data_IF_925414606839
#
_entry.id   IF_925414606839
#
_cell.length_a   1.000
_cell.length_b   1.000
_cell.length_c   1.000
_cell.angle_alpha   90.00
_cell.angle_beta   90.00
_cell.angle_gamma   90.00
#
_symmetry.space_group_name_H-M   'P 1'
#
loop_
_entity.id
_entity.type
_entity.pdbx_description
1 polymer ?
#
# COMPACT_ATOMS: atom_id res chain seq x y z
N UNK A 1 -9.95 3.90 24.56
CA UNK A 1 -9.58 2.98 23.99
C UNK A 1 -10.57 1.76 24.32
N UNK A 2 -10.08 1.47 25.61
CA UNK A 2 -10.98 0.23 26.38
C UNK A 2 -12.28 0.30 26.49
N UNK A 3 -13.24 1.65 26.25
CA UNK A 3 -14.93 1.43 26.58
C UNK A 3 -14.89 1.73 25.10
N UNK A 4 -14.55 2.24 23.86
CA UNK A 4 -14.98 2.13 22.69
C UNK A 4 -14.78 0.78 22.18
N UNK A 5 -13.81 -0.09 22.50
CA UNK A 5 -13.47 -1.83 22.14
C UNK A 5 -14.87 -2.30 22.68
N UNK A 6 -14.83 -2.06 23.79
CA UNK A 6 -15.93 -2.45 24.22
C UNK A 6 -17.81 -2.31 24.06
N UNK A 7 -17.86 -1.32 23.53
CA UNK A 7 -19.28 -0.37 22.90
C UNK A 7 -19.30 -1.63 21.22
N UNK A 8 -18.19 -1.89 20.49
CA UNK A 8 -17.90 -1.91 19.56
C UNK A 8 -18.73 -3.82 20.03
N UNK A 9 -18.84 -4.56 20.82
CA UNK A 9 -19.15 -5.96 20.85
C UNK A 9 -20.52 -5.59 21.85
N UNK A 10 -21.04 -4.06 22.06
CA UNK A 10 -22.68 -4.54 22.31
C UNK A 10 -23.63 -3.59 21.70
N UNK A 11 -23.07 -3.00 20.58
CA UNK A 11 -23.93 -2.73 19.86
C UNK A 11 -23.41 -3.14 18.59
N UNK A 12 -24.77 -3.46 17.56
CA UNK A 12 -24.45 -3.74 16.58
C UNK A 12 -25.77 -3.50 15.44
N UNK A 13 -25.03 -3.34 14.13
CA UNK A 13 -26.13 -2.99 13.23
C UNK A 13 -27.06 -1.51 12.62
N UNK A 14 -26.08 -0.46 13.29
CA UNK A 14 -26.82 0.88 13.46
C UNK A 14 -25.71 1.67 12.71
N UNK A 15 -26.11 3.14 12.52
CA UNK A 15 -25.01 4.42 12.23
C UNK A 15 -24.23 4.30 13.57
N UNK A 16 -24.51 4.01 14.22
CA UNK A 16 -24.33 4.41 15.84
C UNK A 16 -22.17 3.31 15.93
N UNK A 17 -22.91 1.87 15.51
CA UNK A 17 -21.83 0.91 15.23
C UNK A 17 -20.52 1.49 14.06
N UNK A 18 -21.29 1.83 13.37
CA UNK A 18 -20.30 2.71 11.79
C UNK A 18 -19.24 3.99 12.70
N UNK A 19 -19.78 4.43 13.76
CA UNK A 19 -19.62 5.76 14.03
C UNK A 19 -18.37 5.54 15.33
N UNK A 20 -18.86 4.18 15.88
CA UNK A 20 -17.68 4.01 16.58
C UNK A 20 -16.24 3.22 15.87
N UNK A 21 -16.71 2.39 14.86
CA UNK A 21 -15.80 1.99 14.11
C UNK A 21 -14.60 3.06 13.57
N UNK A 22 -15.63 4.07 13.03
CA UNK A 22 -14.48 4.93 12.73
C UNK A 22 -13.57 6.33 13.24
N UNK A 23 -14.23 6.25 14.53
CA UNK A 23 -13.95 7.24 15.70
C UNK A 23 -12.62 6.04 16.36
N UNK A 24 -12.94 4.75 16.91
CA UNK A 24 -11.81 3.69 16.90
C UNK A 24 -10.76 4.16 16.13
N UNK A 25 -10.85 3.90 14.68
CA UNK A 25 -9.98 3.62 13.81
C UNK A 25 -9.09 4.77 13.86
N UNK A 26 -9.62 6.41 13.85
CA UNK A 26 -8.64 7.57 14.49
C UNK A 26 -7.95 7.23 15.57
N UNK A 27 -8.51 6.84 16.69
CA UNK A 27 -7.49 7.05 17.72
C UNK A 27 -6.50 5.67 17.54
N UNK A 28 -6.20 4.54 16.81
CA UNK A 28 -5.40 3.78 16.36
C UNK A 28 -4.12 4.46 15.50
N UNK A 29 -4.94 5.29 14.77
CA UNK A 29 -3.77 6.09 13.68
C UNK A 29 -3.06 7.00 14.60
N UNK A 30 -3.71 7.95 15.61
CA UNK A 30 -3.05 8.77 16.60
C UNK A 30 -1.83 8.27 17.53
N UNK A 31 -2.29 6.77 17.79
CA UNK A 31 -1.84 6.27 18.41
C UNK A 31 -0.67 5.68 17.90
N UNK A 32 -0.06 5.61 16.75
CA UNK A 32 1.17 4.86 15.73
C UNK A 32 0.32 3.62 15.15
N UNK A 33 -0.78 3.28 14.91
CA UNK A 33 -0.98 1.84 14.49
C UNK A 33 -1.73 2.21 13.36
N UNK A 34 -1.31 2.66 12.43
CA UNK A 34 -1.81 2.88 11.15
C UNK A 34 -2.66 1.53 10.50
N UNK A 35 -1.87 0.78 10.41
CA UNK A 35 -2.87 -0.86 9.76
C UNK A 35 -3.75 -1.12 10.27
N UNK A 36 -3.83 -1.10 11.86
CA UNK A 36 -5.31 -1.71 12.90
C UNK A 36 -6.39 -0.62 12.67
N UNK A 37 -5.95 0.86 12.65
CA UNK A 37 -6.60 2.23 12.38
C UNK A 37 -7.36 1.92 10.49
N UNK A 38 -6.67 2.08 9.87
CA UNK A 38 -7.36 1.96 8.72
C UNK A 38 -8.11 0.36 8.58
N UNK A 39 -7.74 -0.35 8.78
CA UNK A 39 -8.45 -1.77 9.02
C UNK A 39 -9.80 -1.45 9.70
N UNK A 40 -9.91 -0.99 10.50
CA UNK A 40 -11.01 -0.99 11.22
C UNK A 40 -12.12 0.52 10.49
N UNK A 41 -11.43 1.28 9.99
CA UNK A 41 -12.04 2.50 9.01
C UNK A 41 -13.07 1.52 7.98
N UNK A 42 -11.51 0.91 7.42
CA UNK A 42 -12.57 -0.01 6.00
C UNK A 42 -13.72 -1.01 6.67
N UNK A 43 -13.67 -1.34 7.94
CA UNK A 43 -14.93 -2.32 8.36
C UNK A 43 -16.16 -1.28 8.27
N UNK A 44 -16.22 -0.02 8.87
CA UNK A 44 -16.94 1.05 8.91
C UNK A 44 -17.65 1.60 8.05
N UNK A 45 -16.82 1.68 6.66
CA UNK A 45 -17.06 2.17 5.49
C UNK A 45 -18.00 1.10 4.76
N UNK A 46 -16.98 -0.38 4.52
CA UNK A 46 -18.24 -1.43 4.14
C UNK A 46 -19.25 -2.01 4.84
N UNK A 47 -19.67 -1.20 5.97
CA UNK A 47 -21.22 -1.59 6.64
C UNK A 47 -21.53 -0.12 6.95
N UNK A 48 -21.61 1.24 6.62
CA UNK A 48 -22.12 2.14 6.38
C UNK A 48 -23.42 1.70 5.70
N UNK A 49 -24.69 2.32 6.22
CA UNK A 49 -25.95 2.31 5.33
C UNK A 49 -25.68 3.96 4.79
N UNK A 50 -25.26 4.91 5.36
CA UNK A 50 -25.06 6.22 4.78
C UNK A 50 -24.08 6.59 3.69
N UNK A 51 -24.28 6.43 2.71
CA UNK A 51 -22.90 6.84 1.91
C UNK A 51 -22.64 7.96 1.76
N UNK A 52 -22.90 8.79 2.77
CA UNK A 52 -21.61 10.15 2.73
C UNK A 52 -21.10 9.78 3.95
N UNK A 53 -21.39 9.32 5.14
CA UNK A 53 -20.48 8.75 5.72
C UNK A 53 -19.38 7.33 5.37
N UNK A 54 -19.83 6.88 4.65
CA UNK A 54 -18.99 5.63 4.00
C UNK A 54 -17.92 6.59 2.98
N UNK A 55 -18.47 7.82 2.31
CA UNK A 55 -17.36 8.67 1.42
C UNK A 55 -16.21 9.04 2.49
N UNK A 56 -16.81 10.06 3.18
CA UNK A 56 -16.00 10.77 4.38
C UNK A 56 -15.06 9.69 4.75
N UNK A 57 -15.25 8.07 5.40
CA UNK A 57 -14.20 7.58 5.73
C UNK A 57 -13.42 7.19 4.82
N UNK A 58 -13.96 6.74 3.47
CA UNK A 58 -12.82 6.50 2.37
C UNK A 58 -11.71 7.67 2.29
N UNK A 59 -12.17 8.91 2.23
CA UNK A 59 -11.40 10.20 1.79
C UNK A 59 -10.59 10.06 3.21
N UNK A 60 -10.97 10.24 4.36
CA UNK A 60 -10.25 10.08 5.25
C UNK A 60 -8.52 9.18 5.54
N UNK A 61 -9.55 7.16 5.18
CA UNK A 61 -8.79 6.59 4.96
C UNK A 61 -7.45 6.89 3.81
N UNK A 62 -7.68 7.48 2.50
CA UNK A 62 -6.71 7.99 1.70
C UNK A 62 -6.06 9.12 2.02
N UNK A 63 -6.40 9.85 2.69
CA UNK A 63 -5.74 11.13 3.65
C UNK A 63 -4.52 10.85 4.38
N UNK A 64 -4.84 9.57 4.99
CA UNK A 64 -4.30 8.66 6.05
C UNK A 64 -3.11 7.95 5.36
N UNK A 65 -3.57 7.60 4.32
CA UNK A 65 -2.50 6.63 3.87
C UNK A 65 -1.64 7.40 3.32
N UNK A 66 -1.73 8.04 2.41
CA UNK A 66 -1.20 9.27 1.85
C UNK A 66 -0.26 9.69 2.86
N UNK A 67 -0.70 10.15 3.72
CA UNK A 67 0.32 11.30 4.84
C UNK A 67 1.36 10.34 4.97
N UNK A 68 0.92 9.00 5.25
CA UNK A 68 1.76 7.85 5.99
C UNK A 68 3.26 7.80 4.90
N UNK A 69 2.65 8.18 3.89
CA UNK A 69 4.03 8.08 2.80
C UNK A 69 4.71 9.32 2.27
N UNK A 70 4.18 10.32 3.30
CA UNK A 70 4.91 11.81 3.16
C UNK A 70 6.75 11.48 3.74
N UNK A 71 7.14 11.72 3.03
CA UNK A 71 8.75 11.99 3.55
C UNK A 71 9.27 11.33 5.06
N UNK A 72 8.28 12.56 5.67
CA UNK A 72 8.43 12.99 7.11
C UNK A 72 7.77 11.78 7.99
N UNK A 73 6.51 10.97 7.69
CA UNK A 73 6.41 10.05 8.14
C UNK A 73 7.07 8.80 7.74
N UNK A 74 7.31 8.62 6.29
CA UNK A 74 7.53 7.22 5.81
C UNK A 74 9.35 6.65 6.75
N UNK A 75 9.79 8.29 7.21
CA UNK A 75 11.01 7.50 7.79
C UNK A 75 10.87 6.56 9.23
N UNK A 76 9.44 7.15 10.03
CA UNK A 76 9.44 6.85 11.15
C UNK A 76 8.76 5.03 10.97
N UNK A 77 8.11 4.55 10.04
CA UNK A 77 7.56 3.35 9.41
C UNK A 77 8.83 2.26 9.18
N UNK A 78 8.98 1.20 9.83
CA UNK A 78 9.88 0.15 9.46
C UNK A 78 9.68 0.13 7.77
N UNK A 79 10.64 -0.10 7.24
CA UNK A 79 10.73 -0.68 5.51
C UNK A 79 9.45 -2.06 5.72
N UNK A 80 9.52 -3.34 6.87
CA UNK A 80 8.51 -4.40 6.75
C UNK A 80 6.59 -3.63 6.68
N UNK A 81 6.67 -2.81 7.34
CA UNK A 81 5.57 -2.23 7.88
C UNK A 81 4.94 -1.11 7.35
N UNK A 82 5.59 -0.33 6.14
CA UNK A 82 5.56 0.21 5.08
C UNK A 82 4.91 -0.26 3.96
N UNK A 83 5.87 -1.21 3.72
CA UNK A 83 5.50 -2.52 2.75
C UNK A 83 4.01 -3.03 3.19
N UNK A 84 3.69 -3.05 4.15
CA UNK A 84 2.57 -4.19 4.72
C UNK A 84 1.44 -3.09 4.38
N UNK A 85 1.59 -1.87 4.49
CA UNK A 85 0.67 -1.03 4.76
C UNK A 85 0.50 -0.73 2.90
N UNK A 86 1.01 -0.86 2.52
CA UNK A 86 1.32 -0.56 1.03
C UNK A 86 0.12 -1.97 -0.04
N UNK A 87 0.92 -2.74 0.55
CA UNK A 87 0.38 -3.90 0.28
C UNK A 87 -1.16 -4.26 0.91
N UNK A 88 -1.65 -4.25 2.11
CA UNK A 88 -2.94 -4.35 2.98
C UNK A 88 -3.84 -3.28 2.30
N UNK A 89 -3.37 -1.94 1.65
CA UNK A 89 -4.61 -1.39 0.95
C UNK A 89 -3.73 -0.62 -0.14
N UNK A 90 -3.67 -1.27 -1.09
CA UNK A 90 -3.54 -1.22 -2.61
C UNK A 90 -4.56 -0.21 -3.10
N UNK A 91 -5.80 0.13 -2.92
CA UNK A 91 -6.91 0.26 -3.25
C UNK A 91 -6.74 1.80 -2.96
N UNK A 92 -6.22 2.33 -1.60
CA UNK A 92 -5.73 3.75 -1.46
C UNK A 92 -4.50 4.11 -2.16
N UNK A 93 -3.55 3.26 -2.62
CA UNK A 93 -2.48 3.74 -3.30
C UNK A 93 -2.67 4.33 -4.52
N UNK A 94 -2.20 5.91 -4.91
CA UNK A 94 -2.04 6.46 -6.13
C UNK A 94 -2.25 5.44 -7.16
N UNK A 95 -2.52 5.89 -8.19
CA UNK A 95 -2.35 5.17 -9.69
C UNK A 95 -1.67 5.64 -10.47
N UNK A 96 -0.91 5.46 -11.28
CA UNK A 96 -0.05 5.44 -12.52
C UNK A 96 0.92 5.96 -12.03
N UNK A 97 1.94 6.87 -12.15
CA UNK A 97 3.36 7.43 -12.08
C UNK A 97 3.74 7.42 -10.37
N UNK A 98 3.06 7.83 -9.81
CA UNK A 98 3.10 8.42 -8.14
C UNK A 98 2.97 6.82 -7.84
N UNK A 99 2.30 6.06 -7.76
CA UNK A 99 2.04 4.68 -7.02
C UNK A 99 3.15 3.88 -8.08
N UNK A 100 3.79 3.63 -8.97
CA UNK A 100 5.25 3.15 -9.56
C UNK A 100 6.27 3.45 -8.64
N UNK A 101 6.42 5.04 -8.44
CA UNK A 101 7.25 5.66 -8.17
C UNK A 101 7.36 5.08 -5.76
N UNK A 102 6.28 4.99 -5.58
CA UNK A 102 5.50 4.57 -4.42
C UNK A 102 6.75 3.28 -4.04
N UNK A 103 6.21 1.77 -4.92
CA UNK A 103 6.47 0.70 -5.11
C UNK A 103 8.41 0.85 -5.13
N UNK A 104 8.62 1.35 -6.05
CA UNK A 104 9.80 1.42 -6.21
C UNK A 104 10.59 2.10 -4.99
N UNK A 105 10.02 2.83 -4.40
CA UNK A 105 11.06 3.30 -3.12
C UNK A 105 10.93 2.57 -1.85
N UNK A 106 9.56 1.83 -1.75
CA UNK A 106 9.61 0.49 -0.80
C UNK A 106 10.37 -0.29 -1.14
N UNK A 107 10.38 -0.86 -2.74
CA UNK A 107 11.13 -1.79 -2.54
C UNK A 107 12.70 -1.63 -2.66
N UNK A 108 12.91 -0.25 -3.11
CA UNK A 108 14.24 0.28 -2.27
C UNK A 108 14.94 -0.07 -1.02
N UNK A 109 13.44 0.41 0.03
CA UNK A 109 13.89 -0.27 1.25
C UNK A 109 14.41 -1.26 1.92
N UNK A 110 13.55 -2.48 0.97
CA UNK A 110 13.36 -3.71 1.42
C UNK A 110 14.52 -4.52 0.75
N UNK A 111 15.28 -3.79 0.30
CA UNK A 111 16.51 -4.39 -0.49
C UNK A 111 17.63 -3.86 0.47
N UNK A 112 17.65 -2.52 1.01
CA UNK A 112 18.66 -2.30 2.02
C UNK A 112 18.59 -3.35 3.31
N UNK A 113 17.17 -3.60 3.57
CA UNK A 113 17.38 -5.10 4.53
C UNK A 113 17.62 -6.27 4.12
N UNK A 114 17.94 -6.40 2.75
CA UNK A 114 18.41 -7.78 2.16
C UNK A 114 17.37 -8.58 1.98
N UNK A 115 16.04 -8.10 2.13
CA UNK A 115 14.90 -8.67 1.64
C UNK A 115 14.05 -8.76 0.21
N UNK A 116 15.02 -9.00 -0.54
CA UNK A 116 15.60 -9.18 -1.84
C UNK A 116 14.07 -9.80 -2.46
N UNK A 117 14.00 -10.99 -2.10
CA UNK A 117 12.20 -11.74 -2.88
C UNK A 117 10.92 -11.11 -2.50
N UNK A 118 10.97 -10.10 -1.77
CA UNK A 118 9.58 -9.24 -1.08
C UNK A 118 9.75 -8.10 -2.01
N UNK A 119 11.33 -7.63 -2.38
CA UNK A 119 11.36 -6.50 -2.66
C UNK A 119 11.08 -6.78 -4.41
N UNK A 120 11.85 -7.71 -4.79
CA UNK A 120 11.36 -7.99 -6.63
C UNK A 120 9.91 -8.23 -6.20
N UNK A 121 8.71 -9.13 -5.75
CA UNK A 121 7.42 -9.89 -5.68
C UNK A 121 6.63 -8.60 -5.63
N UNK A 122 7.23 -7.00 -4.70
CA UNK A 122 6.49 -6.08 -5.06
C UNK A 122 6.33 -4.94 -6.54
N UNK A 123 7.87 -5.23 -6.89
CA UNK A 123 7.78 -4.82 -8.09
C UNK A 123 7.28 -5.62 -9.61
N UNK A 124 7.32 -6.59 -9.25
CA UNK A 124 6.88 -7.96 -10.28
C UNK A 124 5.55 -7.65 -10.80
N UNK A 125 4.35 -7.36 -9.46
CA UNK A 125 3.00 -6.89 -10.02
C UNK A 125 3.10 -5.41 -10.26
N UNK A 126 4.18 -4.25 -10.24
CA UNK A 126 3.77 -3.28 -11.16
C UNK A 126 4.30 -3.66 -12.88
N UNK A 127 4.75 -4.15 -12.74
CA UNK A 127 5.76 -4.39 -14.40
C UNK A 127 4.94 -5.64 -15.24
N UNK A 128 4.18 -6.06 -14.30
CA UNK A 128 2.99 -7.61 -14.72
C UNK A 128 1.81 -6.92 -15.05
N UNK A 129 1.26 -5.85 -14.61
CA UNK A 129 -0.11 -4.86 -14.54
C UNK A 129 -0.26 -3.91 -14.97
N UNK A 130 0.93 -2.72 -15.30
CA UNK A 130 1.53 -1.51 -15.77
C UNK A 130 2.55 -1.20 -16.64
N UNK A 131 3.09 -2.08 -17.70
CA UNK A 131 4.02 -1.87 -18.13
C UNK A 131 3.75 -0.98 -19.41
N UNK A 132 4.42 0.43 -19.01
CA UNK A 132 3.87 1.65 -20.07
C UNK A 132 4.59 2.78 -19.82
N UNK A 133 5.14 3.79 -20.81
CA UNK A 133 6.01 4.88 -20.56
C UNK A 133 7.47 5.11 -19.73
N UNK A 134 8.31 5.50 -19.54
CA UNK A 134 9.67 5.80 -19.23
C UNK A 134 9.58 5.00 -17.77
N UNK A 135 8.33 5.40 -16.62
CA UNK A 135 8.44 4.88 -15.48
C UNK A 135 8.32 2.95 -15.57
N UNK A 136 7.36 2.54 -16.61
CA UNK A 136 7.42 1.00 -16.64
C UNK A 136 8.75 0.50 -16.90
N UNK A 137 9.79 1.00 -17.81
CA UNK A 137 10.62 0.72 -17.90
C UNK A 137 11.86 0.49 -16.92
N UNK A 138 11.93 2.05 -16.16
CA UNK A 138 13.01 1.95 -14.94
C UNK A 138 12.41 0.89 -13.39
N UNK A 139 11.03 0.25 -13.42
CA UNK A 139 10.67 -0.18 -12.72
C UNK A 139 11.07 -1.77 -13.18
N UNK A 140 11.03 -2.73 -14.45
CA UNK A 140 11.63 -3.31 -14.91
C UNK A 140 12.92 -3.35 -15.22
N UNK A 141 13.78 -2.32 -14.73
CA UNK A 141 15.34 -2.10 -14.79
C UNK A 141 15.91 -2.76 -13.39
N UNK A 142 14.83 -1.85 -12.59
CA UNK A 142 15.14 -1.97 -10.85
C UNK A 142 14.42 -3.86 -10.46
N UNK A 143 13.79 -4.26 -10.70
CA UNK A 143 13.37 -5.82 -10.91
C UNK A 143 14.06 -6.41 -11.40
N UNK A 144 14.95 -6.31 -12.53
CA UNK A 144 15.86 -7.04 -13.04
C UNK A 144 16.89 -7.12 -12.49
N UNK A 145 17.49 -5.79 -11.67
CA UNK A 145 18.86 -5.83 -10.78
C UNK A 145 18.90 -6.42 -9.72
N UNK A 146 17.56 -6.13 -8.98
CA UNK A 146 16.85 -6.62 -7.58
C UNK A 146 17.26 -8.33 -8.05
N UNK A 147 16.47 -9.20 -8.96
CA UNK A 147 16.54 -10.13 -9.62
C UNK A 147 18.48 -10.83 -9.79
N UNK A 148 18.97 -9.91 -10.33
CA UNK A 148 20.38 -10.57 -10.19
C UNK A 148 21.12 -10.62 -9.19
N UNK A 149 21.23 -9.46 -7.94
CA UNK A 149 21.40 -9.89 -6.82
C UNK A 149 21.47 -10.57 -6.07
N UNK A 150 19.88 -11.30 -6.11
CA UNK A 150 19.08 -12.00 -5.51
C UNK A 150 19.43 -13.62 -6.44
N UNK A 151 20.64 -13.47 -6.92
CA UNK A 151 21.04 -14.75 -8.19
C UNK A 151 20.12 -15.39 -9.06
N UNK A 152 19.43 -14.73 -9.69
CA UNK A 152 18.18 -15.48 -10.72
C UNK A 152 18.51 -14.63 -11.85
N UNK A 153 19.55 -14.91 -12.78
CA UNK A 153 19.31 -13.97 -13.78
C UNK A 153 18.40 -14.55 -14.75
N UNK A 154 17.86 -15.95 -14.75
CA UNK A 154 17.04 -15.85 -15.87
C UNK A 154 15.64 -15.17 -15.65
N UNK A 155 15.23 -15.25 -14.40
CA UNK A 155 14.73 -13.92 -14.27
C UNK A 155 14.96 -12.64 -14.72
N UNK A 156 15.74 -12.09 -14.30
CA UNK A 156 15.84 -11.09 -14.59
C UNK A 156 16.53 -10.85 -16.09
N UNK A 157 16.44 -12.21 -16.79
CA UNK A 157 16.62 -11.63 -18.72
C UNK A 157 15.00 -12.21 -19.05
N UNK A 158 14.06 -12.47 -18.89
CA UNK A 158 12.99 -12.78 -18.35
C UNK A 158 11.56 -11.57 -18.35
N UNK A 159 12.39 -10.40 -17.41
CA UNK A 159 11.96 -9.36 -17.37
C UNK A 159 12.05 -8.25 -18.29
N UNK A 160 13.56 -8.23 -18.36
CA UNK A 160 14.13 -7.10 -19.25
C UNK A 160 13.91 -7.60 -21.12
N UNK A 161 13.68 -8.70 -20.92
CA UNK A 161 13.03 -9.28 -22.58
C UNK A 161 10.96 -8.60 -22.79
N UNK A 162 10.40 -9.01 -21.57
CA UNK A 162 9.20 -7.67 -21.43
C UNK A 162 9.28 -6.59 -21.80
N UNK A 163 9.77 -6.08 -21.09
CA UNK A 163 10.20 -4.90 -21.16
C UNK A 163 10.78 -4.36 -22.62
N UNK A 164 11.46 -4.87 -23.22
CA UNK A 164 12.63 -5.01 -24.87
C UNK A 164 11.04 -5.07 -25.83
N UNK A 165 9.94 -6.02 -25.74
CA UNK A 165 9.19 -6.19 -26.38
C UNK A 165 7.97 -5.26 -26.44
N UNK A 166 7.60 -4.43 -25.00
CA UNK A 166 6.50 -3.72 -24.73
C UNK A 166 7.16 -2.06 -25.59
N UNK A 167 8.27 -1.93 -25.11
CA UNK A 167 8.95 -0.57 -26.35
C UNK A 167 9.26 -0.58 -27.56
N UNK A 168 9.61 -1.79 -28.35
CA UNK A 168 9.61 -1.86 -29.79
C UNK A 168 8.37 -1.97 -29.90
N UNK A 169 7.30 -1.53 -29.70
CA UNK A 169 5.98 -1.48 -30.46
C UNK A 169 5.57 0.13 -30.40
N UNK A 170 6.43 1.07 -29.72
CA UNK A 170 6.24 2.43 -29.42
C UNK A 170 7.08 3.18 -30.38
#
# INVERSE_FOLDING_TARGET
>A
TDRLERLRYAWRGDDIETQIYYNLGKIYIENGNIIKGLSIMRIAASRSIDRELAREITQTMTDQFEAAFQPENLSELGPLEAVTLFEDFKELAPTGDEGDALARQLSGRLVDIELLDRAANLLKDQVNNRLGGMQGLQTALDLARIQLTDRKPTEALQTLAKADEFYAEV
#
